data_IF_188322062145
#
_entry.id   IF_188322062145
#
_cell.length_a   1.000
_cell.length_b   1.000
_cell.length_c   1.000
_cell.angle_alpha   90.00
_cell.angle_beta   90.00
_cell.angle_gamma   90.00
#
_symmetry.space_group_name_H-M   'P 1'
#
loop_
_entity.id
_entity.type
_entity.pdbx_description
1 polymer ?
#
# COMPACT_ATOMS: atom_id res chain seq x y z
N UNK A 1 -0.15 2.78 -42.53
CA UNK A 1 -1.55 2.29 -41.86
C UNK A 1 -0.67 1.46 -40.91
N UNK A 2 -1.12 0.57 -39.82
CA UNK A 2 -0.88 -0.12 -38.69
C UNK A 2 -2.15 -0.13 -37.90
N UNK A 3 -2.96 -1.22 -39.08
CA UNK A 3 -4.10 -1.96 -37.91
C UNK A 3 -3.41 -3.42 -36.97
N UNK A 4 -3.25 -3.08 -35.90
CA UNK A 4 -2.86 -3.83 -35.12
C UNK A 4 -3.85 -4.05 -33.51
N UNK A 5 -4.94 -5.29 -34.01
CA UNK A 5 -5.12 -6.05 -32.85
C UNK A 5 -5.58 -5.69 -31.26
N UNK A 6 -6.52 -5.22 -31.34
CA UNK A 6 -8.11 -5.48 -29.96
C UNK A 6 -7.90 -6.79 -29.12
N UNK A 7 -6.96 -6.87 -28.35
CA UNK A 7 -7.18 -8.32 -27.37
C UNK A 7 -8.18 -7.97 -26.66
N UNK A 8 -9.42 -8.48 -26.38
CA UNK A 8 -10.35 -8.30 -25.22
C UNK A 8 -9.72 -9.25 -24.01
N UNK A 9 -9.68 -8.23 -23.05
CA UNK A 9 -9.30 -9.40 -21.58
C UNK A 9 -10.36 -9.22 -20.88
N UNK A 10 -10.31 -10.78 -21.24
CA UNK A 10 -11.85 -11.03 -20.45
C UNK A 10 -11.04 -11.27 -18.92
N UNK A 11 -11.90 -10.32 -18.12
CA UNK A 11 -11.74 -10.35 -16.80
C UNK A 11 -12.49 -11.70 -16.24
N UNK A 12 -12.11 -12.69 -15.71
CA UNK A 12 -13.26 -13.99 -14.91
C UNK A 12 -12.98 -13.51 -13.25
N UNK A 13 -14.19 -13.00 -13.00
CA UNK A 13 -14.91 -12.90 -11.57
C UNK A 13 -14.89 -14.11 -10.99
N UNK A 14 -14.22 -14.91 -10.13
CA UNK A 14 -15.01 -16.37 -10.39
C UNK A 14 -15.53 -15.92 -9.03
N UNK A 15 -16.72 -15.24 -8.37
CA UNK A 15 -17.29 -15.17 -7.06
C UNK A 15 -17.51 -16.44 -6.01
N UNK A 16 -16.37 -17.12 -5.30
CA UNK A 16 -16.30 -17.36 -4.17
C UNK A 16 -17.20 -17.07 -3.36
N UNK A 17 -18.74 -17.40 -2.91
CA UNK A 17 -19.91 -17.01 -1.94
C UNK A 17 -18.91 -17.53 -0.82
N UNK A 18 -18.56 -16.52 0.05
CA UNK A 18 -18.27 -16.76 1.61
C UNK A 18 -19.50 -16.60 2.45
N UNK A 19 -19.45 -17.68 2.89
CA UNK A 19 -20.55 -18.04 3.88
C UNK A 19 -20.37 -17.77 5.54
N UNK A 20 -20.62 -16.98 5.64
CA UNK A 20 -20.57 -16.11 7.12
C UNK A 20 -20.87 -17.23 8.26
N UNK A 21 -19.95 -16.88 9.33
CA UNK A 21 -19.79 -18.31 10.53
C UNK A 21 -19.42 -17.41 11.37
N UNK A 22 -20.50 -16.37 12.31
CA UNK A 22 -20.33 -15.94 13.04
C UNK A 22 -20.14 -16.69 14.34
N UNK A 23 -18.55 -16.83 15.43
CA UNK A 23 -18.31 -17.00 16.16
C UNK A 23 -18.62 -16.24 17.50
N UNK A 24 -19.85 -15.94 18.10
CA UNK A 24 -20.14 -15.91 19.40
C UNK A 24 -19.37 -16.09 20.71
N UNK A 25 -18.71 -16.17 21.07
CA UNK A 25 -18.03 -16.50 22.65
C UNK A 25 -18.28 -15.46 23.26
N UNK A 26 -18.90 -16.70 24.16
CA UNK A 26 -19.29 -16.28 25.82
C UNK A 26 -18.56 -15.06 26.99
N UNK A 27 -18.71 -14.36 27.65
CA UNK A 27 -18.31 -13.83 28.68
C UNK A 27 -18.42 -14.43 29.67
N UNK A 28 -17.31 -15.34 29.67
CA UNK A 28 -16.98 -16.24 31.56
C UNK A 28 -15.86 -15.19 32.22
N UNK A 29 -16.39 -14.35 33.04
CA UNK A 29 -15.79 -14.15 34.26
C UNK A 29 -15.17 -15.43 35.26
N UNK A 30 -14.09 -15.14 35.25
CA UNK A 30 -13.02 -16.36 36.01
C UNK A 30 -11.86 -15.70 36.60
N UNK A 31 -11.42 -15.19 37.29
CA UNK A 31 -9.99 -15.29 38.28
C UNK A 31 -8.98 -15.12 37.68
N UNK A 32 -8.41 -14.23 37.61
CA UNK A 32 -6.77 -14.17 37.40
C UNK A 32 -5.79 -14.81 38.08
N UNK A 33 -5.01 -15.60 36.85
CA UNK A 33 -3.79 -15.82 37.51
C UNK A 33 -2.57 -15.09 37.18
N UNK A 34 -1.52 -13.72 37.49
CA UNK A 34 -0.44 -13.17 37.33
C UNK A 34 0.53 -14.21 36.87
N UNK A 35 0.68 -14.74 35.27
CA UNK A 35 2.23 -14.55 34.75
C UNK A 35 2.86 -14.10 33.44
N UNK A 36 3.73 -14.09 32.88
CA UNK A 36 3.73 -13.33 31.82
C UNK A 36 4.88 -14.53 31.07
N UNK A 37 4.88 -13.77 29.43
CA UNK A 37 5.43 -14.26 28.26
C UNK A 37 5.74 -15.66 27.88
N UNK A 38 4.68 -16.18 27.55
CA UNK A 38 4.41 -17.50 26.98
C UNK A 38 3.90 -17.54 25.77
N UNK A 39 3.31 -16.34 25.03
CA UNK A 39 2.63 -16.21 23.87
C UNK A 39 3.33 -15.86 22.49
N UNK A 40 4.39 -15.08 23.05
CA UNK A 40 5.81 -14.96 21.54
C UNK A 40 6.21 -15.34 21.16
N UNK A 41 6.38 -16.81 22.18
CA UNK A 41 7.63 -17.83 21.75
C UNK A 41 7.16 -18.92 20.74
N UNK A 42 5.84 -19.42 20.23
CA UNK A 42 5.09 -19.71 19.53
C UNK A 42 5.06 -18.93 17.92
N UNK A 43 5.50 -18.09 17.74
CA UNK A 43 5.98 -17.38 16.13
C UNK A 43 7.37 -17.26 15.77
N UNK A 44 7.99 -17.44 17.03
CA UNK A 44 9.69 -17.90 16.54
C UNK A 44 9.71 -19.38 15.87
N UNK A 45 9.24 -20.30 16.07
CA UNK A 45 9.73 -22.11 15.19
C UNK A 45 8.86 -21.87 13.98
N UNK A 46 8.17 -21.10 13.57
CA UNK A 46 7.96 -21.07 11.85
C UNK A 46 9.40 -20.98 11.24
N UNK A 47 10.19 -19.60 11.79
CA UNK A 47 11.06 -19.04 11.03
C UNK A 47 12.31 -19.33 10.92
N UNK A 48 12.38 -20.77 10.69
CA UNK A 48 13.72 -21.61 10.25
C UNK A 48 13.63 -22.17 9.24
N UNK A 49 12.52 -21.92 8.01
CA UNK A 49 12.69 -22.77 6.65
C UNK A 49 13.84 -21.36 6.02
N UNK A 50 14.72 -21.49 5.30
CA UNK A 50 15.24 -20.76 4.24
C UNK A 50 14.34 -21.48 2.92
N UNK A 51 13.18 -21.05 2.29
CA UNK A 51 12.95 -21.32 1.16
C UNK A 51 12.55 -19.84 0.11
N UNK A 52 13.14 -19.85 -0.65
CA UNK A 52 13.30 -18.93 -2.14
C UNK A 52 11.86 -18.60 -2.05
N UNK A 53 11.46 -17.15 -2.15
CA UNK A 53 10.36 -16.22 -3.07
C UNK A 53 9.19 -15.66 -1.94
N UNK A 54 9.04 -16.42 -0.99
CA UNK A 54 7.75 -15.55 -0.15
C UNK A 54 8.03 -14.39 0.52
N UNK A 55 6.76 -13.49 0.89
CA UNK A 55 7.05 -12.35 1.33
C UNK A 55 7.37 -12.02 2.94
N UNK A 56 8.34 -11.95 3.53
CA UNK A 56 8.85 -12.28 4.45
C UNK A 56 7.99 -11.48 5.49
N UNK A 57 7.01 -12.32 6.49
CA UNK A 57 6.29 -10.90 7.15
C UNK A 57 6.69 -10.40 8.09
N UNK A 58 7.05 -8.99 7.56
CA UNK A 58 7.87 -8.00 8.20
C UNK A 58 7.97 -7.57 9.50
N UNK A 59 9.17 -8.07 9.88
CA UNK A 59 9.47 -8.00 10.50
C UNK A 59 8.87 -6.60 12.06
N UNK A 60 8.71 -7.33 13.54
CA UNK A 60 8.40 -5.56 14.13
C UNK A 60 9.25 -4.27 13.85
N UNK A 61 10.90 -4.98 14.15
CA UNK A 61 11.79 -3.54 13.78
C UNK A 61 11.84 -2.75 12.20
N UNK A 62 11.22 -3.81 11.23
CA UNK A 62 11.07 -3.35 9.63
C UNK A 62 9.91 -2.40 9.86
N UNK A 63 8.94 -2.80 10.61
CA UNK A 63 7.81 -1.82 10.55
C UNK A 63 7.91 -1.01 11.03
N UNK A 64 8.71 -0.67 12.45
CA UNK A 64 8.70 0.66 13.10
C UNK A 64 10.08 1.44 12.13
N UNK A 65 10.93 1.17 11.54
CA UNK A 65 11.23 1.59 10.86
C UNK A 65 11.10 2.45 9.78
N UNK A 66 10.19 1.85 8.94
CA UNK A 66 9.48 2.25 8.04
C UNK A 66 8.11 3.58 9.11
N UNK A 67 7.85 3.14 9.69
CA UNK A 67 6.85 4.08 10.13
C UNK A 67 7.44 5.74 10.77
N UNK A 68 9.14 5.40 11.71
CA UNK A 68 9.77 6.93 11.70
C UNK A 68 10.03 7.37 10.43
N UNK A 69 10.44 6.73 9.20
CA UNK A 69 10.75 7.28 8.12
C UNK A 69 9.48 8.05 7.18
N UNK A 70 8.41 7.48 7.95
CA UNK A 70 7.35 8.13 7.12
C UNK A 70 6.39 9.56 7.99
N UNK A 71 6.80 9.25 9.51
CA UNK A 71 6.30 10.20 10.49
C UNK A 71 7.49 11.76 10.31
N UNK A 72 8.71 11.11 9.77
CA UNK A 72 10.08 12.15 9.46
C UNK A 72 9.48 13.08 7.86
N UNK A 73 9.07 12.05 7.00
CA UNK A 73 8.82 12.66 5.72
C UNK A 73 7.25 13.36 5.48
N UNK A 74 6.62 12.78 6.85
CA UNK A 74 5.19 13.49 6.68
C UNK A 74 5.30 15.60 7.16
N UNK A 75 5.79 15.36 8.47
CA UNK A 75 6.76 16.68 8.79
C UNK A 75 6.92 17.82 8.24
N UNK A 76 8.14 16.81 6.94
CA UNK A 76 8.49 17.61 6.04
C UNK A 76 8.02 17.84 5.04
N UNK A 77 6.82 17.55 4.48
CA UNK A 77 6.40 17.83 3.30
C UNK A 77 5.93 19.22 2.52
N UNK A 78 6.02 19.39 1.21
CA UNK A 78 6.06 20.74 0.91
C UNK A 78 4.89 21.21 0.24
N UNK A 79 3.88 22.06 0.79
CA UNK A 79 2.65 21.92 0.13
C UNK A 79 2.41 22.92 -0.87
N UNK A 80 3.55 23.88 -0.66
CA UNK A 80 3.82 24.98 -1.72
C UNK A 80 4.01 24.48 -3.44
N UNK A 81 3.80 25.44 -3.98
CA UNK A 81 3.63 24.78 -5.41
C UNK A 81 4.71 25.10 -6.12
N UNK A 82 5.49 23.88 -6.39
CA UNK A 82 7.06 23.75 -6.42
C UNK A 82 7.17 23.48 -8.26
N UNK A 83 7.63 24.60 -8.90
CA UNK A 83 7.92 24.25 -10.24
C UNK A 83 9.46 23.59 -10.46
N UNK A 84 9.59 22.40 -10.79
CA UNK A 84 10.90 21.10 -11.07
C UNK A 84 11.39 22.14 -12.46
N UNK A 85 10.68 22.18 -13.16
CA UNK A 85 11.22 22.38 -14.41
C UNK A 85 11.05 23.96 -15.21
N UNK A 86 11.80 24.42 -14.92
CA UNK A 86 11.85 25.78 -15.83
C UNK A 86 11.52 25.88 -17.15
N UNK A 87 12.27 25.06 -17.79
CA UNK A 87 11.92 24.86 -19.68
C UNK A 87 10.77 24.72 -19.87
N UNK A 88 9.88 23.44 -18.94
CA UNK A 88 8.45 23.50 -19.42
C UNK A 88 7.69 24.27 -19.15
N UNK A 89 7.70 25.00 -17.67
CA UNK A 89 6.76 25.87 -17.59
C UNK A 89 6.90 27.15 -19.14
N UNK A 90 8.14 27.52 -19.05
CA UNK A 90 8.46 28.74 -19.95
C UNK A 90 7.80 28.38 -21.37
N UNK A 91 7.80 26.71 -21.87
CA UNK A 91 6.58 26.58 -23.09
C UNK A 91 5.32 26.41 -22.95
N UNK A 92 4.80 26.22 -21.43
CA UNK A 92 3.57 25.98 -21.07
C UNK A 92 2.79 27.75 -21.24
N UNK A 93 3.46 28.83 -20.79
CA UNK A 93 3.45 29.83 -20.96
C UNK A 93 3.16 30.66 -22.38
N UNK A 94 3.25 30.22 -22.99
CA UNK A 94 4.04 30.73 -24.33
C UNK A 94 3.08 30.20 -25.87
N UNK A 95 2.41 28.53 -25.42
CA UNK A 95 1.47 27.84 -25.86
C UNK A 95 -0.02 28.35 -26.26
N UNK A 96 -0.16 28.89 -27.71
CA UNK A 96 -1.59 29.09 -27.25
C UNK A 96 -2.76 28.46 -26.61
N UNK A 97 -3.67 29.14 -26.28
CA UNK A 97 -4.76 28.91 -25.12
C UNK A 97 -6.31 29.14 -25.64
N UNK A 98 -7.11 28.59 -25.58
CA UNK A 98 -8.67 28.49 -25.84
C UNK A 98 -9.34 28.09 -24.51
N UNK A 99 -10.03 28.81 -23.66
CA UNK A 99 -10.67 28.70 -22.35
C UNK A 99 -9.62 28.12 -21.55
N UNK A 100 -8.95 28.47 -21.00
CA UNK A 100 -7.62 27.43 -20.76
C UNK A 100 -6.60 26.08 -21.37
N UNK A 101 -7.47 25.68 -22.14
CA UNK A 101 -6.66 24.31 -23.22
C UNK A 101 -5.73 24.91 -24.23
N UNK A 102 -4.92 23.69 -24.12
CA UNK A 102 -3.95 24.17 -25.58
C UNK A 102 -4.74 23.84 -26.69
N UNK A 103 -3.96 24.66 -27.86
CA UNK A 103 -4.81 24.52 -28.88
C UNK A 103 -3.34 24.71 -29.90
N UNK A 104 -4.23 23.71 -30.64
CA UNK A 104 -2.77 23.50 -32.41
C UNK A 104 -2.88 24.82 -33.06
N UNK A 105 -2.08 25.23 -33.49
CA UNK A 105 -2.14 26.35 -34.63
C UNK A 105 -2.58 25.48 -35.88
#
# INVERSE_FOLDING_TARGET
DFCGGSKPFMYNFTTQSISQSVSSSSMEVGVVPDHNTMTDVSNMFVRNSVVDGLPNPISSSDREARVLRYREKRKNRKFEKTIRYASRKAYAETRPRIKGRFAKR
#
